data_IF_882044188158
#
_entry.id   IF_882044188158
#
_cell.length_a   1.000
_cell.length_b   1.000
_cell.length_c   1.000
_cell.angle_alpha   90.00
_cell.angle_beta   90.00
_cell.angle_gamma   90.00
#
_symmetry.space_group_name_H-M   'P 1'
#
loop_
_entity.id
_entity.type
_entity.pdbx_description
1 polymer ?
#
# COMPACT_ATOMS: atom_id res chain seq x y z
N UNK A 1 -2.31 15.88 6.27
CA UNK A 1 -2.71 17.40 6.74
C UNK A 1 -2.96 17.40 8.30
N UNK A 2 -4.26 17.87 8.43
CA UNK A 2 -5.31 17.65 9.40
C UNK A 2 -4.34 16.67 11.18
N UNK A 3 -4.15 15.84 10.66
CA UNK A 3 -3.29 15.44 11.95
C UNK A 3 -1.74 16.04 12.04
N UNK A 4 -1.43 16.70 11.07
CA UNK A 4 0.31 17.18 11.41
C UNK A 4 -0.17 18.87 12.36
N UNK A 5 -1.19 19.20 11.76
CA UNK A 5 -1.60 20.60 12.17
C UNK A 5 -2.38 20.50 14.10
N UNK A 6 -3.02 19.36 13.58
CA UNK A 6 -3.38 19.07 15.57
C UNK A 6 -2.12 18.63 16.40
N UNK A 7 -0.95 17.84 15.59
CA UNK A 7 0.24 17.60 16.89
C UNK A 7 0.47 18.73 17.07
N UNK A 8 1.17 19.80 15.96
CA UNK A 8 1.60 21.32 16.40
C UNK A 8 0.69 22.07 16.99
N UNK A 9 -0.61 21.88 17.80
CA UNK A 9 -1.18 22.37 18.89
C UNK A 9 -1.19 21.84 19.65
N UNK A 10 -1.27 20.85 20.19
CA UNK A 10 -0.89 19.80 21.52
C UNK A 10 -1.38 18.40 21.53
N UNK A 11 -0.27 17.23 21.54
CA UNK A 11 -0.30 15.93 21.43
C UNK A 11 -1.45 15.47 22.08
N UNK A 12 -2.20 15.95 23.70
CA UNK A 12 -3.17 15.67 24.20
C UNK A 12 -4.84 15.76 23.05
N UNK A 13 -4.55 16.88 22.88
CA UNK A 13 -5.75 17.10 21.68
C UNK A 13 -6.00 16.54 20.83
N UNK A 14 -4.78 16.05 19.84
CA UNK A 14 -4.98 14.99 18.88
C UNK A 14 -4.98 13.25 19.41
N UNK A 15 -4.77 13.12 20.55
CA UNK A 15 -5.22 11.90 21.10
C UNK A 15 -6.96 11.84 21.98
N UNK A 16 -6.99 12.92 22.22
CA UNK A 16 -8.96 13.12 22.61
C UNK A 16 -9.51 13.28 21.27
N UNK A 17 -9.57 14.32 20.09
CA UNK A 17 -10.02 13.68 19.12
C UNK A 17 -10.16 12.58 18.37
N UNK A 18 -8.92 11.90 18.32
CA UNK A 18 -9.13 10.34 18.25
C UNK A 18 -9.68 9.42 18.73
N UNK A 19 -9.98 9.36 20.27
CA UNK A 19 -10.92 8.45 20.87
C UNK A 19 -11.87 9.25 20.59
N UNK A 20 -12.35 10.43 20.71
CA UNK A 20 -13.61 11.00 19.93
C UNK A 20 -14.24 10.43 19.18
N UNK A 21 -13.49 10.39 18.28
CA UNK A 21 -14.08 10.16 16.78
C UNK A 21 -13.88 8.54 17.10
N UNK A 22 -13.38 7.71 17.61
CA UNK A 22 -13.23 6.05 17.75
C UNK A 22 -14.49 5.90 18.36
N UNK A 23 -14.96 6.49 19.59
CA UNK A 23 -16.39 6.64 20.42
C UNK A 23 -17.47 6.84 19.56
N UNK A 24 -17.67 7.57 18.59
CA UNK A 24 -18.35 7.66 17.43
C UNK A 24 -18.47 6.81 16.67
N UNK A 25 -17.94 6.05 16.15
CA UNK A 25 -17.51 4.86 15.30
C UNK A 25 -18.02 3.65 15.96
N UNK A 26 -17.51 3.35 17.04
CA UNK A 26 -18.10 2.36 17.93
C UNK A 26 -19.86 2.69 18.33
N UNK A 27 -19.96 3.82 18.16
CA UNK A 27 -21.48 4.57 18.75
C UNK A 27 -22.63 4.14 17.47
N UNK A 28 -21.78 4.57 16.27
CA UNK A 28 -22.25 4.25 14.75
C UNK A 28 -22.43 2.61 14.49
N UNK A 29 -21.36 2.28 14.72
CA UNK A 29 -21.51 0.55 14.89
C UNK A 29 -22.30 -0.38 15.63
N UNK A 30 -22.27 0.25 16.45
CA UNK A 30 -23.58 -0.20 17.44
C UNK A 30 -25.29 0.39 17.23
N UNK A 31 -25.07 1.20 16.72
CA UNK A 31 -26.51 1.70 16.13
C UNK A 31 -26.89 0.55 14.63
N UNK A 32 -26.05 0.39 14.18
CA UNK A 32 -26.39 -0.62 12.67
C UNK A 32 -26.34 -1.96 12.90
N UNK A 33 -27.90 -2.34 12.51
CA UNK A 33 -28.41 -3.14 12.37
C UNK A 33 -27.59 -4.49 11.84
N UNK A 34 -27.13 -5.26 12.16
CA UNK A 34 -26.71 -7.01 12.07
C UNK A 34 -26.97 -7.72 11.11
N UNK A 35 -27.26 -6.86 9.64
CA UNK A 35 -27.16 -8.16 8.67
C UNK A 35 -26.19 -8.75 8.62
N UNK A 36 -25.82 -9.90 9.53
CA UNK A 36 -25.21 -11.13 9.50
C UNK A 36 -26.02 -11.79 8.24
N UNK A 37 -24.70 -12.16 6.97
CA UNK A 37 -25.37 -13.73 6.48
C UNK A 37 -25.35 -14.72 7.23
N UNK A 38 -26.48 -15.11 6.95
CA UNK A 38 -27.09 -16.48 7.77
C UNK A 38 -26.12 -17.79 7.96
N UNK A 39 -24.92 -17.62 7.23
CA UNK A 39 -24.46 -19.21 6.78
C UNK A 39 -22.99 -18.81 7.04
N UNK A 40 -22.68 -17.87 8.16
CA UNK A 40 -20.78 -17.89 8.09
C UNK A 40 -20.42 -18.80 8.74
N UNK A 41 -19.75 -20.43 8.06
CA UNK A 41 -19.28 -21.22 8.45
C UNK A 41 -17.86 -20.60 9.32
N UNK A 42 -17.89 -21.32 10.76
CA UNK A 42 -17.21 -20.80 11.82
C UNK A 42 -15.41 -21.05 10.85
N UNK A 43 -14.96 -19.77 11.38
CA UNK A 43 -13.48 -19.49 10.99
C UNK A 43 -12.76 -20.63 11.46
N UNK A 44 -11.99 -21.40 10.81
CA UNK A 44 -11.57 -22.78 11.49
C UNK A 44 -10.19 -22.76 10.58
N UNK A 45 -8.82 -23.17 11.65
CA UNK A 45 -7.38 -23.05 11.38
C UNK A 45 -7.20 -23.48 10.13
N UNK A 46 -8.18 -24.73 9.30
CA UNK A 46 -7.97 -25.34 8.47
C UNK A 46 -8.55 -24.63 7.38
N UNK A 47 -9.67 -23.62 7.26
CA UNK A 47 -10.19 -22.67 6.84
C UNK A 47 -9.20 -21.85 5.79
N UNK A 48 -7.97 -21.46 6.44
CA UNK A 48 -7.11 -20.41 6.23
C UNK A 48 -6.44 -21.01 5.58
N UNK A 49 -5.90 -22.27 5.88
CA UNK A 49 -4.91 -23.01 5.54
C UNK A 49 -5.26 -23.76 3.54
N UNK A 50 -7.16 -23.66 3.34
CA UNK A 50 -7.30 -23.87 2.19
C UNK A 50 -7.08 -22.78 1.40
N UNK A 51 -7.42 -21.51 1.82
CA UNK A 51 -6.97 -20.23 1.50
C UNK A 51 -5.38 -20.04 1.28
N UNK A 52 -4.49 -20.28 2.00
CA UNK A 52 -3.14 -20.50 1.47
C UNK A 52 -2.94 -21.25 0.63
N UNK A 53 -3.46 -22.56 0.13
CA UNK A 53 -3.43 -23.72 -0.62
C UNK A 53 -3.97 -23.15 -2.17
N UNK A 54 -4.85 -22.35 -2.01
CA UNK A 54 -5.61 -21.97 -2.77
C UNK A 54 -4.61 -20.91 -3.80
N UNK A 55 -4.47 -19.87 -3.03
CA UNK A 55 -3.62 -18.82 -3.65
C UNK A 55 -1.75 -19.44 -4.14
N UNK A 56 -1.66 -20.78 -3.26
CA UNK A 56 -0.65 -21.62 -3.84
C UNK A 56 -0.63 -22.52 -5.07
N UNK A 57 -1.95 -22.62 -5.18
CA UNK A 57 -2.16 -23.22 -6.74
C UNK A 57 -2.75 -22.27 -7.71
N UNK A 58 -3.16 -21.03 -7.50
CA UNK A 58 -3.53 -20.02 -8.51
C UNK A 58 -2.15 -19.20 -8.91
N UNK A 59 -1.13 -19.61 -9.71
CA UNK A 59 -0.44 -18.41 -9.74
C UNK A 59 -0.20 -17.26 -10.19
N UNK A 60 -1.36 -16.60 -11.04
CA UNK A 60 -1.68 -15.40 -11.58
C UNK A 60 -1.61 -14.74 -10.26
N UNK A 61 -3.03 -15.07 -8.97
CA UNK A 61 -2.86 -14.52 -7.86
C UNK A 61 -1.64 -14.85 -7.02
N UNK A 62 -1.15 -15.43 -6.93
CA UNK A 62 0.23 -15.86 -6.02
C UNK A 62 1.37 -14.55 -7.05
N UNK A 63 1.29 -14.24 -8.13
CA UNK A 63 2.31 -13.73 -9.05
C UNK A 63 1.81 -11.88 -8.47
N UNK A 64 0.74 -12.10 -8.71
CA UNK A 64 0.13 -10.29 -7.95
C UNK A 64 0.27 -10.18 -6.67
N UNK A 65 0.06 -10.81 -5.87
CA UNK A 65 0.38 -10.88 -4.32
C UNK A 65 1.93 -11.02 -3.76
N UNK A 66 2.29 -11.93 -4.51
CA UNK A 66 4.25 -12.10 -4.52
C UNK A 66 4.27 -10.62 -4.88
N UNK A 67 4.72 -10.04 -5.97
CA UNK A 67 4.93 -8.78 -6.48
C UNK A 67 4.38 -7.84 -5.95
N UNK A 68 3.43 -7.75 -5.47
CA UNK A 68 2.88 -6.70 -4.58
C UNK A 68 3.63 -6.18 -3.17
N UNK A 69 3.53 -7.86 -2.56
CA UNK A 69 4.11 -7.94 -1.06
C UNK A 69 5.70 -7.28 -1.48
N UNK A 70 6.65 -7.71 -2.02
CA UNK A 70 7.88 -7.57 -2.53
C UNK A 70 8.03 -5.80 -3.23
N UNK A 71 7.16 -5.58 -3.64
CA UNK A 71 7.36 -4.09 -3.37
C UNK A 71 6.99 -3.38 -2.78
N UNK A 72 6.02 -3.49 -1.78
CA UNK A 72 6.24 -2.98 -0.35
C UNK A 72 7.06 -3.25 0.80
N UNK A 73 7.36 -3.93 0.46
CA UNK A 73 8.75 -4.66 1.48
C UNK A 73 10.03 -3.61 1.13
N UNK A 74 10.49 -3.41 0.00
CA UNK A 74 10.94 -2.31 -0.40
C UNK A 74 10.60 -0.96 -0.82
N UNK A 75 9.16 -1.01 -0.04
CA UNK A 75 8.91 0.25 -0.50
C UNK A 75 8.54 1.07 0.77
N UNK A 76 9.25 1.06 1.90
CA UNK A 76 9.39 1.42 3.49
C UNK A 76 9.78 2.33 3.74
N UNK A 77 9.75 3.50 2.62
CA UNK A 77 10.64 4.81 2.57
C UNK A 77 9.44 5.56 4.12
N UNK A 78 7.84 5.20 3.68
CA UNK A 78 7.21 5.97 4.80
C UNK A 78 7.46 5.63 6.30
N UNK A 79 8.16 4.31 6.94
CA UNK A 79 8.95 4.54 7.88
C UNK A 79 9.74 5.42 8.32
N UNK A 80 10.41 5.96 7.03
CA UNK A 80 11.68 6.83 7.29
C UNK A 80 11.37 8.07 7.33
N UNK A 81 10.24 8.95 6.74
CA UNK A 81 9.67 9.79 7.15
C UNK A 81 9.85 10.93 7.46
N UNK A 82 9.69 10.50 9.19
CA UNK A 82 10.20 11.13 9.94
C UNK A 82 11.00 11.37 10.06
N UNK A 83 12.46 10.93 10.09
CA UNK A 83 13.97 11.15 10.08
C UNK A 83 13.81 11.66 8.81
N UNK A 84 13.51 12.07 7.34
CA UNK A 84 13.73 12.44 6.50
C UNK A 84 13.21 14.48 6.99
N UNK A 85 12.16 14.17 7.14
CA UNK A 85 11.47 15.50 7.92
C UNK A 85 12.27 16.11 8.60
N UNK A 86 12.72 15.89 9.35
CA UNK A 86 13.77 16.11 11.04
C UNK A 86 15.19 16.63 10.19
N UNK A 87 15.59 15.33 10.12
CA UNK A 87 17.40 15.53 9.71
C UNK A 87 17.90 15.85 8.55
N UNK A 88 16.56 15.58 7.28
CA UNK A 88 17.78 16.17 5.93
C UNK A 88 17.00 17.34 5.57
N UNK A 89 15.43 17.52 5.35
CA UNK A 89 14.87 18.47 4.70
C UNK A 89 14.55 19.50 5.76
N UNK A 90 15.00 19.40 7.37
CA UNK A 90 14.97 20.37 8.42
C UNK A 90 13.26 21.04 8.58
N UNK A 91 12.75 20.20 8.26
CA UNK A 91 10.69 20.61 7.81
C UNK A 91 10.48 20.24 9.20
N UNK A 92 9.48 21.28 10.48
CA UNK A 92 8.96 21.08 11.49
C UNK A 92 7.83 19.87 11.40
N UNK A 93 6.72 19.23 12.33
CA UNK A 93 6.02 18.66 12.38
C UNK A 93 4.65 19.22 11.47
N UNK A 94 5.05 20.48 10.92
CA UNK A 94 3.95 20.80 9.73
C UNK A 94 4.20 20.39 8.15
N UNK A 95 5.33 20.24 8.03
CA UNK A 95 6.20 19.63 6.77
C UNK A 95 5.81 18.43 6.58
N UNK A 96 6.36 17.55 7.68
CA UNK A 96 6.04 15.97 7.50
C UNK A 96 4.67 15.77 7.59
N UNK A 97 3.60 16.42 8.17
CA UNK A 97 2.30 16.36 7.99
C UNK A 97 1.57 16.67 6.73
N UNK A 98 2.31 18.02 5.68
CA UNK A 98 2.20 17.80 4.85
C UNK A 98 2.81 16.63 3.73
N UNK A 99 3.99 16.24 3.48
CA UNK A 99 4.62 15.15 3.18
C UNK A 99 3.70 13.63 2.92
N UNK A 100 3.61 13.33 4.40
CA UNK A 100 2.51 12.51 4.60
C UNK A 100 0.99 12.59 3.49
N UNK A 101 0.59 14.28 4.08
CA UNK A 101 -0.34 14.44 2.90
C UNK A 101 -0.68 14.41 1.47
N UNK A 102 0.30 14.63 0.67
CA UNK A 102 0.74 14.49 -0.23
C UNK A 102 0.75 12.99 -0.93
N UNK A 103 1.15 12.09 -0.12
CA UNK A 103 0.99 10.26 -0.88
C UNK A 103 -0.48 10.31 -0.99
N UNK A 104 -1.12 10.62 0.31
CA UNK A 104 -2.35 10.69 0.05
C UNK A 104 -3.46 11.41 -0.32
N UNK A 105 -2.93 12.68 -0.85
CA UNK A 105 -3.97 13.63 -2.35
C UNK A 105 -3.29 12.75 -3.63
N UNK A 106 -2.24 12.16 -3.87
CA UNK A 106 -1.98 11.28 -5.28
C UNK A 106 -2.97 10.42 -5.12
N UNK A 107 -3.14 9.54 -4.10
CA UNK A 107 -3.54 8.53 -3.92
C UNK A 107 -5.27 8.67 -4.02
N UNK A 108 -5.32 9.87 -3.47
CA UNK A 108 -7.69 10.25 -3.54
C UNK A 108 -7.81 10.46 -5.06
N UNK A 109 -6.38 11.45 -6.02
CA UNK A 109 -6.79 12.57 -7.18
C UNK A 109 -6.88 10.63 -8.11
N UNK A 110 -6.03 10.03 -8.12
CA UNK A 110 -5.87 8.71 -8.90
C UNK A 110 -7.49 7.62 -8.19
N UNK A 111 -7.56 7.35 -7.50
CA UNK A 111 -9.08 6.62 -6.75
C UNK A 111 -10.16 7.55 -7.24
N UNK A 112 -10.55 9.02 -7.25
CA UNK A 112 -11.30 9.88 -8.14
C UNK A 112 -11.32 9.61 -9.64
N UNK A 113 -9.71 9.55 -10.33
CA UNK A 113 -9.95 9.15 -11.48
C UNK A 113 -10.49 7.87 -12.10
N UNK A 114 -10.07 6.85 -10.98
CA UNK A 114 -10.36 5.67 -11.56
C UNK A 114 -11.59 5.03 -10.98
N UNK A 115 -12.80 5.78 -10.38
CA UNK A 115 -13.94 6.06 -9.86
C UNK A 115 -14.84 6.12 -11.48
N UNK A 116 -14.43 7.24 -11.91
CA UNK A 116 -15.05 7.86 -13.12
C UNK A 116 -14.68 7.11 -14.75
N UNK A 117 -13.55 6.44 -14.44
CA UNK A 117 -13.23 5.24 -15.60
C UNK A 117 -12.67 3.87 -15.17
N UNK A 118 -13.03 3.25 -14.80
CA UNK A 118 -13.21 2.08 -14.61
C UNK A 118 -11.83 1.77 -15.83
N UNK A 119 -10.82 0.27 -14.58
CA UNK A 119 -9.66 -0.27 -15.34
C UNK A 119 -10.24 -1.02 -16.13
N UNK A 120 -10.40 -1.18 -17.46
CA UNK A 120 -10.94 -2.32 -18.01
C UNK A 120 -9.64 -3.36 -18.86
N UNK A 121 -8.81 -2.39 -19.42
CA UNK A 121 -8.16 -3.21 -20.64
C UNK A 121 -6.90 -2.93 -19.97
N UNK A 122 -5.63 -4.05 -19.87
CA UNK A 122 -4.26 -3.73 -19.38
C UNK A 122 -3.95 -4.17 -18.21
N UNK A 123 -5.02 -4.70 -17.69
CA UNK A 123 -4.49 -4.12 -16.01
C UNK A 123 -3.04 -5.03 -15.66
N UNK A 124 -3.21 -5.94 -16.04
CA UNK A 124 -1.42 -6.60 -15.68
C UNK A 124 -0.22 -5.33 -16.55
N UNK A 125 0.01 -5.17 -17.58
CA UNK A 125 0.39 -4.08 -18.12
C UNK A 125 0.68 -2.69 -17.32
N UNK A 126 -0.28 -1.96 -16.89
CA UNK A 126 -0.47 -1.22 -16.19
C UNK A 126 0.10 -1.51 -15.07
N UNK A 127 -0.56 -2.24 -14.02
CA UNK A 127 0.48 -2.60 -12.76
C UNK A 127 2.14 -2.40 -12.52
N UNK A 128 2.17 -3.26 -13.80
CA UNK A 128 3.82 -3.33 -13.91
C UNK A 128 4.64 -1.72 -14.41
N UNK A 129 3.87 -1.15 -15.10
CA UNK A 129 4.16 0.65 -15.37
C UNK A 129 3.65 1.23 -14.12
N UNK A 130 2.61 0.84 -13.12
CA UNK A 130 2.82 1.51 -11.73
C UNK A 130 3.77 1.40 -10.78
N UNK A 131 3.83 0.04 -10.55
CA UNK A 131 5.03 -0.03 -9.93
C UNK A 131 6.50 0.31 -10.24
N UNK A 132 6.61 0.26 -11.51
CA UNK A 132 7.75 1.02 -11.82
C UNK A 132 8.27 2.55 -11.26
N UNK A 133 6.72 3.49 -12.09
CA UNK A 133 6.80 4.79 -11.80
C UNK A 133 6.54 4.95 -10.27
N UNK A 134 6.23 3.92 -9.06
CA UNK A 134 6.26 4.00 -7.46
C UNK A 134 8.08 3.91 -7.63
N UNK A 135 8.66 2.90 -7.87
CA UNK A 135 10.20 2.75 -7.81
C UNK A 135 10.77 4.15 -7.89
N UNK A 136 10.74 4.56 -9.05
CA UNK A 136 11.42 5.57 -10.01
C UNK A 136 10.88 6.86 -8.44
N UNK A 137 9.74 6.97 -8.48
CA UNK A 137 9.33 8.07 -7.53
C UNK A 137 9.95 8.00 -6.42
N UNK A 138 9.90 6.73 -5.72
CA UNK A 138 10.59 6.36 -4.43
C UNK A 138 12.27 6.95 -4.54
N UNK A 139 12.74 6.76 -5.33
CA UNK A 139 14.20 7.14 -5.30
C UNK A 139 14.48 8.41 -6.04
N UNK A 140 13.41 9.12 -6.61
CA UNK A 140 13.84 10.73 -6.79
C UNK A 140 13.41 11.57 -5.29
N UNK A 141 12.30 10.91 -4.68
CA UNK A 141 12.41 11.18 -3.13
C UNK A 141 13.66 11.55 -2.59
N UNK A 142 14.03 9.85 -2.16
CA UNK A 142 15.72 9.45 -1.57
C UNK A 142 16.59 10.38 -1.86
N UNK A 143 16.88 10.44 -2.90
CA UNK A 143 18.00 12.13 -3.59
C UNK A 143 17.51 13.55 -3.45
N UNK A 144 16.52 13.31 -3.30
CA UNK A 144 15.79 14.73 -2.73
C UNK A 144 16.03 15.10 -2.18
N UNK A 145 16.88 17.00 -1.80
CA UNK A 145 16.58 17.73 -0.91
C UNK A 145 15.87 18.81 -0.77
N UNK A 146 14.75 18.99 -1.78
CA UNK A 146 14.38 19.76 -1.57
C UNK A 146 12.31 19.23 -1.49
N UNK A 147 12.07 20.41 -0.68
CA UNK A 147 10.90 19.82 0.30
C UNK A 147 10.08 20.00 -1.08
N UNK A 148 9.69 20.65 -2.07
CA UNK A 148 8.82 20.77 -3.17
C UNK A 148 8.75 19.53 -4.28
N UNK A 149 9.91 18.87 -4.69
CA UNK A 149 10.42 18.06 -5.31
C UNK A 149 9.91 16.56 -4.52
N UNK A 150 10.22 16.60 -3.16
CA UNK A 150 10.04 15.23 -1.98
C UNK A 150 8.31 15.36 -2.02
N UNK A 151 7.72 16.45 -2.09
CA UNK A 151 6.19 16.46 -1.65
C UNK A 151 5.58 16.06 -3.21
N UNK A 152 6.29 16.54 -4.54
CA UNK A 152 5.67 16.05 -5.90
C UNK A 152 6.31 14.47 -6.01
N UNK A 153 7.20 14.11 -5.76
CA UNK A 153 7.61 12.54 -5.40
C UNK A 153 6.46 11.56 -4.94
N UNK A 154 6.75 11.80 -3.82
CA UNK A 154 5.52 11.00 -2.55
C UNK A 154 3.91 11.51 -3.28
N UNK A 155 3.36 12.22 -4.14
CA UNK A 155 2.19 12.52 -4.31
C UNK A 155 2.14 11.52 -5.45
N UNK A 156 3.15 11.60 -6.44
CA UNK A 156 3.34 10.93 -7.61
C UNK A 156 3.38 9.60 -7.34
N UNK A 157 3.92 8.76 -6.25
CA UNK A 157 4.19 7.96 -5.77
C UNK A 157 3.18 6.88 -4.94
N UNK A 158 1.97 8.29 -4.26
CA UNK A 158 1.17 7.98 -3.51
C UNK A 158 -0.02 7.52 -4.59
N UNK A 159 -0.46 8.28 -5.49
CA UNK A 159 -0.71 7.72 -7.65
C UNK A 159 -0.93 6.56 -7.87
N UNK A 160 0.61 5.99 -7.91
CA UNK A 160 1.32 5.05 -8.19
C UNK A 160 0.48 3.31 -7.66
N UNK A 161 0.94 3.98 -6.12
CA UNK A 161 0.57 2.53 -5.24
C UNK A 161 -1.00 2.37 -5.32
N UNK A 162 -1.52 3.50 -5.58
CA UNK A 162 -3.04 3.35 -5.31
C UNK A 162 -3.48 2.77 -6.97
N UNK A 163 -3.24 2.81 -8.09
CA UNK A 163 -3.60 2.17 -9.08
C UNK A 163 -2.75 0.68 -8.50
N UNK A 164 -2.13 0.50 -8.42
CA UNK A 164 -1.70 -1.26 -7.83
C UNK A 164 -2.16 -2.02 -6.92
N UNK A 165 -2.90 -1.24 -5.66
CA UNK A 165 -3.67 -1.33 -5.19
C UNK A 165 -5.52 -1.76 -5.80
N UNK A 166 -5.38 -1.34 -6.39
CA UNK A 166 -7.04 -1.19 -6.83
C UNK A 166 -6.96 -2.47 -8.14
N UNK A 167 -5.64 -2.48 -8.77
CA UNK A 167 -5.52 -3.77 -9.99
C UNK A 167 -5.63 -4.99 -9.14
N UNK A 168 -4.51 -5.08 -7.82
CA UNK A 168 -4.65 -6.24 -6.71
C UNK A 168 -6.03 -6.41 -6.42
N UNK A 169 -6.72 -5.71 -5.31
CA UNK A 169 -7.91 -6.34 -5.56
C UNK A 169 -8.42 -6.57 -6.75
N UNK A 170 -9.20 -6.05 -7.54
CA UNK A 170 -9.60 -6.56 -8.91
C UNK A 170 -8.84 -8.37 -9.18
N UNK A 171 -7.67 -8.53 -9.41
CA UNK A 171 -7.33 -9.58 -9.38
C UNK A 171 -7.64 -10.78 -8.19
N UNK A 172 -7.42 -10.05 -7.28
CA UNK A 172 -7.85 -11.31 -6.36
C UNK A 172 -9.55 -11.31 -6.48
N UNK A 173 -10.39 -10.33 -6.37
CA UNK A 173 -11.69 -10.84 -6.37
C UNK A 173 -12.18 -11.31 -7.52
N UNK A 174 -11.46 -11.11 -8.47
CA UNK A 174 -11.76 -11.80 -10.21
C UNK A 174 -11.49 -13.48 -10.16
N UNK A 175 -10.45 -13.37 -9.87
CA UNK A 175 -9.47 -14.97 -9.50
C UNK A 175 -9.99 -16.15 -8.22
N UNK A 176 -11.01 -15.21 -7.32
CA UNK A 176 -11.19 -16.14 -6.29
C UNK A 176 -12.55 -16.35 -6.27
N UNK A 177 -13.17 -17.47 -6.65
CA UNK A 177 -14.47 -18.27 -6.40
C UNK A 177 -15.30 -17.74 -4.96
N UNK A 178 -16.68 -17.12 -5.21
CA UNK A 178 -17.28 -16.46 -4.48
C UNK A 178 -17.45 -17.15 -2.65
N UNK A 179 -17.06 -18.70 -2.86
CA UNK A 179 -16.83 -18.92 -1.04
C UNK A 179 -15.94 -18.57 -0.52
N UNK A 180 -14.63 -18.63 -1.46
CA UNK A 180 -13.37 -18.62 -0.90
C UNK A 180 -12.56 -17.60 -0.39
N UNK A 181 -13.45 -16.21 -1.09
CA UNK A 181 -13.17 -14.78 -1.22
C UNK A 181 -13.05 -13.98 0.26
N UNK A 182 -13.69 -14.60 1.55
CA UNK A 182 -13.53 -13.79 2.41
C UNK A 182 -12.28 -14.39 3.68
N UNK A 183 -11.88 -15.91 2.77
CA UNK A 183 -10.64 -17.12 2.91
C UNK A 183 -9.46 -16.39 2.71
N UNK A 184 -9.65 -16.10 1.32
CA UNK A 184 -8.11 -15.34 0.37
C UNK A 184 -7.96 -14.25 1.24
N UNK A 185 -8.60 -13.23 0.97
CA UNK A 185 -8.66 -12.02 1.34
C UNK A 185 -7.88 -11.80 3.37
N UNK A 186 -8.58 -12.54 4.25
CA UNK A 186 -7.68 -12.77 5.00
C UNK A 186 -6.33 -13.14 5.17
N UNK A 187 -5.67 -14.21 4.22
CA UNK A 187 -4.72 -14.44 3.94
C UNK A 187 -3.82 -13.39 3.74
N UNK A 188 -4.55 -12.62 2.51
CA UNK A 188 -3.82 -11.72 1.58
C UNK A 188 -3.24 -10.43 2.48
N UNK A 189 -4.52 -10.53 3.39
CA UNK A 189 -4.58 -9.32 4.25
C UNK A 189 -3.40 -9.26 5.70
N UNK A 190 -3.20 -10.20 6.38
CA UNK A 190 -2.42 -10.74 7.43
C UNK A 190 -0.70 -10.72 6.14
N UNK A 191 -0.68 -11.11 5.05
CA UNK A 191 0.84 -11.10 4.13
C UNK A 191 1.12 -9.50 3.79
N UNK A 192 0.13 -8.68 3.75
CA UNK A 192 0.15 -7.22 3.38
C UNK A 192 0.72 -6.48 4.89
N UNK A 193 0.12 -6.95 5.77
CA UNK A 193 0.46 -6.31 7.26
C UNK A 193 1.90 -6.87 7.19
N UNK A 194 2.12 -7.80 7.55
CA UNK A 194 3.66 -8.45 7.68
C UNK A 194 4.84 -7.95 7.04
N UNK A 195 4.18 -7.88 5.50
CA UNK A 195 5.59 -7.14 4.77
C UNK A 195 5.78 -6.00 4.77
N UNK A 196 4.60 -5.35 5.31
CA UNK A 196 4.88 -3.65 5.67
C UNK A 196 5.81 -3.40 6.74
N UNK A 197 5.30 -4.19 8.25
CA UNK A 197 5.74 -4.40 9.45
C UNK A 197 7.67 -4.97 9.19
N UNK A 198 8.06 -6.12 7.95
CA UNK A 198 9.07 -6.46 7.69
C UNK A 198 9.69 -5.11 6.82
N UNK A 199 8.94 -4.46 5.86
CA UNK A 199 10.08 -3.40 5.38
C UNK A 199 9.86 -2.33 5.72
N UNK A 200 9.45 -1.97 7.06
CA UNK A 200 9.75 -0.73 8.10
C UNK A 200 10.98 -1.22 8.67
N UNK A 201 11.42 -2.72 9.23
CA UNK A 201 11.88 -3.29 9.69
C UNK A 201 13.20 -3.39 9.27
N UNK A 202 13.30 -3.95 7.81
CA UNK A 202 14.88 -3.41 6.77
C UNK A 202 14.80 -2.08 6.38
N UNK A 203 14.33 -1.48 6.45
CA UNK A 203 14.09 0.31 6.03
C UNK A 203 15.12 0.66 7.19
N UNK A 204 14.65 0.14 8.51
CA UNK A 204 15.12 0.95 9.69
C UNK A 204 16.50 0.83 9.32
N UNK A 205 16.75 -1.07 9.44
CA UNK A 205 18.04 -1.17 10.21
C UNK A 205 19.25 -1.06 8.47
N UNK A 206 18.57 -1.02 7.61
CA UNK A 206 19.54 -0.40 6.26
C UNK A 206 19.93 1.20 6.70
N UNK A 207 18.65 2.09 7.06
CA UNK A 207 18.76 3.25 7.72
C UNK A 207 19.87 3.67 8.74
N UNK A 208 19.87 2.57 9.72
CA UNK A 208 20.77 3.02 10.79
C UNK A 208 22.38 2.69 10.11
N UNK A 209 22.61 1.74 9.99
CA UNK A 209 23.81 1.44 9.02
C UNK A 209 24.11 2.16 7.79
N UNK A 210 23.65 2.66 6.67
CA UNK A 210 23.81 3.24 5.42
C UNK A 210 23.00 4.56 5.20
N UNK A 211 22.23 5.17 6.49
CA UNK A 211 21.46 6.20 6.31
C UNK A 211 20.58 6.87 5.67
N UNK A 212 19.21 7.40 6.05
CA UNK A 212 17.82 7.26 5.78
C UNK A 212 17.77 7.08 4.06
N UNK A 213 18.79 8.11 3.58
CA UNK A 213 18.87 8.06 1.83
C UNK A 213 19.04 7.21 1.12
N UNK A 214 20.41 6.76 1.48
CA UNK A 214 20.59 5.03 1.03
C UNK A 214 19.51 3.88 1.55
N UNK A 215 18.84 3.98 2.16
CA UNK A 215 18.00 2.97 2.69
C UNK A 215 16.44 3.36 1.70
N UNK A 216 16.62 4.53 1.65
CA UNK A 216 14.79 4.76 0.53
C UNK A 216 15.40 4.31 -0.85
N UNK A 217 16.96 4.96 -1.76
CA UNK A 217 17.15 4.38 -2.89
C UNK A 217 17.01 3.07 -2.94
N UNK A 218 18.18 2.57 -1.91
CA UNK A 218 17.94 0.80 -1.84
C UNK A 218 16.49 0.10 -2.42
N UNK A 219 15.88 0.68 -1.56
CA UNK A 219 14.23 0.14 -1.51
C UNK A 219 13.65 0.75 -2.85
N UNK A 220 13.78 1.79 -3.90
CA UNK A 220 13.38 1.89 -4.86
C UNK A 220 13.74 0.87 -5.66
N UNK A 221 15.39 1.06 -5.74
CA UNK A 221 15.99 0.07 -6.54
C UNK A 221 15.78 -1.76 -6.47
N UNK A 222 15.49 -1.91 -5.16
CA UNK A 222 15.18 -3.39 -5.09
C UNK A 222 13.43 -3.25 -5.51
N UNK A 223 12.54 -2.24 -5.24
CA UNK A 223 11.38 -2.19 -5.93
C UNK A 223 11.79 -2.49 -7.53
N UNK A 224 12.35 -1.88 -8.24
CA UNK A 224 12.55 -1.83 -9.51
C UNK A 224 13.42 -3.21 -10.38
N UNK A 225 14.11 -3.42 -9.55
CA UNK A 225 14.50 -4.70 -9.80
C UNK A 225 13.60 -6.22 -9.40
N UNK A 226 13.13 -5.95 -8.31
CA UNK A 226 11.71 -7.36 -8.18
C UNK A 226 10.69 -7.07 -9.60
N UNK A 227 10.71 -6.13 -10.23
CA UNK A 227 9.35 -5.93 -11.06
C UNK A 227 10.11 -6.32 -12.61
N UNK A 228 11.50 -6.09 -12.65
CA UNK A 228 12.26 -6.74 -13.47
C UNK A 228 12.44 -7.97 -13.52
N UNK A 229 12.63 -8.87 -12.60
CA UNK A 229 12.63 -10.12 -12.29
C UNK A 229 11.36 -11.19 -12.56
N UNK A 230 10.05 -10.14 -12.05
CA UNK A 230 8.82 -10.86 -12.18
C UNK A 230 8.24 -10.56 -13.30
N UNK A 231 8.65 -9.63 -14.15
CA UNK A 231 8.42 -9.61 -15.56
C UNK A 231 8.50 -10.57 -16.44
N UNK A 232 9.69 -11.13 -16.39
CA UNK A 232 10.04 -12.05 -17.19
C UNK A 232 9.85 -13.12 -16.43
N UNK A 233 9.80 -13.12 -14.63
CA UNK A 233 9.23 -14.62 -14.44
C UNK A 233 7.97 -15.22 -14.38
N UNK A 234 7.07 -14.27 -15.04
CA UNK A 234 5.57 -14.49 -14.37
C UNK A 234 4.90 -13.46 -16.27
N UNK A 235 5.31 -13.95 -17.28
CA UNK A 235 4.74 -13.36 -18.32
C UNK A 235 3.10 -13.25 -18.58
N UNK A 236 2.23 -14.15 -18.26
CA UNK A 236 1.46 -14.50 -17.95
C UNK A 236 0.21 -13.15 -17.17
N UNK A 237 0.99 -12.75 -16.28
CA UNK A 237 0.57 -11.40 -15.17
C UNK A 237 0.42 -10.57 -16.56
N UNK A 238 1.32 -10.04 -17.58
CA UNK A 238 1.72 -8.83 -18.51
C UNK A 238 0.63 -8.92 -18.99
N UNK A 239 0.01 -10.35 -19.91
CA UNK A 239 -1.11 -10.44 -20.52
C UNK A 239 -2.62 -10.60 -20.10
N UNK A 240 -2.81 -10.77 -18.70
CA UNK A 240 -4.11 -10.25 -17.94
C UNK A 240 -4.46 -9.32 -18.23
N UNK A 241 -6.18 -9.34 -19.10
CA UNK A 241 -6.93 -8.65 -19.30
C UNK A 241 -8.23 -9.00 -18.34
N UNK A 242 -9.07 -7.90 -17.90
CA UNK A 242 -10.18 -8.59 -17.34
C UNK A 242 -10.81 -9.03 -18.11
N UNK A 243 -11.61 -10.20 -17.81
CA UNK A 243 -12.79 -10.69 -18.23
C UNK A 243 -13.95 -9.53 -18.67
N UNK A 244 -14.32 -9.60 -20.22
CA UNK A 244 -15.48 -8.96 -20.87
C UNK A 244 -16.92 -8.85 -19.79
N UNK A 245 -16.97 -8.55 -19.27
CA UNK A 245 -18.34 -8.54 -18.62
C UNK A 245 -19.51 -7.99 -19.76
#
# INVERSE_FOLDING_TARGET
ALAGLLISANIVFAFALAALLYGAGAMCFALLHRNAPQHAERPTWRSSLEGIRYIWRQKVVLGAISLDLFAVLFGGAVALLPIYATQILHVGPIGFGALRAASGVGAALVAAGITRQPLRNGLGNLLYWCVAGFGIATIVFGVSKSFWLSLLALAIAGGFDMVSMVIRNVVVQLGTPREMRGRVTSVENVFIEASNELGAFESGTVAAWLGAEASVVLGGVGTLVVIGIWAWRFPELRRYDAPAT
#
